data_IF_418651631606
#
_entry.id   IF_418651631606
#
_cell.length_a   1.000
_cell.length_b   1.000
_cell.length_c   1.000
_cell.angle_alpha   90.00
_cell.angle_beta   90.00
_cell.angle_gamma   90.00
#
_symmetry.space_group_name_H-M   'P 1'
#
loop_
_entity.id
_entity.type
_entity.pdbx_description
1 polymer ?
#
# COMPACT_ATOMS: atom_id res chain seq x y z
N UNK A 1 10.86 7.78 24.75
CA UNK A 1 12.21 7.62 24.31
C UNK A 1 13.05 6.75 24.30
N UNK A 2 13.17 6.82 25.55
CA UNK A 2 14.31 5.64 26.11
C UNK A 2 13.64 4.38 26.04
N UNK A 3 12.20 3.54 26.27
CA UNK A 3 11.54 2.57 26.10
C UNK A 3 11.67 1.79 24.27
N UNK A 4 12.07 3.33 23.09
CA UNK A 4 11.89 3.23 22.02
C UNK A 4 13.39 2.34 21.62
N UNK A 5 14.07 3.25 22.32
CA UNK A 5 16.08 2.34 22.23
C UNK A 5 16.31 1.39 22.87
N UNK A 6 15.65 1.34 24.12
CA UNK A 6 16.31 -0.06 24.85
C UNK A 6 16.04 -1.35 24.21
N UNK A 7 15.42 -1.67 23.59
CA UNK A 7 15.46 -2.83 22.22
C UNK A 7 16.23 -3.36 21.58
N UNK A 8 17.07 -1.77 21.03
CA UNK A 8 18.09 -1.88 20.10
C UNK A 8 19.58 -2.64 20.32
N UNK A 9 20.07 -2.27 21.50
CA UNK A 9 21.33 -3.04 21.88
C UNK A 9 21.47 -5.13 22.25
N UNK A 10 19.91 -5.21 22.69
CA UNK A 10 19.43 -6.91 22.74
C UNK A 10 19.53 -7.34 20.61
N UNK A 11 18.93 -6.25 20.25
CA UNK A 11 19.07 -6.63 18.70
C UNK A 11 20.28 -6.62 17.84
N UNK A 12 21.14 -5.89 18.71
CA UNK A 12 22.53 -5.85 18.17
C UNK A 12 23.54 -7.09 18.62
N UNK A 13 23.55 -7.87 19.71
CA UNK A 13 24.15 -8.76 20.57
C UNK A 13 23.36 -10.28 19.84
N UNK A 14 22.47 -10.08 18.88
CA UNK A 14 22.46 -11.82 18.32
C UNK A 14 23.74 -12.34 17.47
N UNK A 15 23.71 -13.47 18.16
CA UNK A 15 25.00 -14.51 17.37
C UNK A 15 24.98 -14.70 16.01
N UNK A 16 24.11 -14.42 15.28
CA UNK A 16 23.98 -14.42 13.97
C UNK A 16 23.67 -13.52 13.20
N UNK A 17 24.93 -12.24 13.17
CA UNK A 17 25.64 -11.22 12.31
C UNK A 17 25.49 -11.72 10.94
N UNK A 18 24.71 -11.17 9.93
CA UNK A 18 25.71 -10.92 7.96
C UNK A 18 26.54 -10.66 8.64
N UNK A 19 27.33 -10.47 6.61
CA UNK A 19 28.57 -9.85 6.81
C UNK A 19 28.53 -8.32 6.90
N UNK A 20 27.30 -7.81 6.54
CA UNK A 20 26.85 -6.66 6.26
C UNK A 20 26.22 -5.63 8.00
N UNK A 21 25.66 -7.06 8.46
CA UNK A 21 25.50 -6.60 9.89
C UNK A 21 26.96 -6.80 10.74
N UNK A 22 27.53 -7.58 10.31
CA UNK A 22 28.78 -7.25 11.09
C UNK A 22 29.40 -5.89 10.45
N UNK A 23 29.75 -5.74 9.71
CA UNK A 23 30.23 -4.07 8.92
C UNK A 23 30.01 -2.65 9.69
N UNK A 24 28.18 -3.10 9.76
CA UNK A 24 27.77 -1.89 10.54
C UNK A 24 28.35 -2.08 11.98
N UNK A 25 28.48 -3.14 12.85
CA UNK A 25 28.80 -3.25 14.21
C UNK A 25 30.39 -2.77 14.07
N UNK A 26 31.07 -2.75 13.16
CA UNK A 26 32.61 -2.54 13.27
C UNK A 26 32.71 -1.28 12.84
N UNK A 27 31.87 -0.53 12.68
CA UNK A 27 31.82 1.10 12.15
C UNK A 27 31.01 2.20 13.38
N UNK A 28 29.92 1.42 13.86
CA UNK A 28 29.55 2.35 14.68
C UNK A 28 28.88 1.43 16.19
N UNK A 29 29.23 0.32 16.36
CA UNK A 29 28.93 -1.15 17.78
C UNK A 29 29.54 -0.10 18.54
N UNK A 30 30.71 0.71 18.72
CA UNK A 30 31.45 0.94 20.10
C UNK A 30 30.63 2.36 20.89
N UNK A 31 30.13 2.97 19.50
CA UNK A 31 29.43 4.35 19.79
C UNK A 31 27.63 3.82 20.51
N UNK A 32 27.14 3.03 20.02
CA UNK A 32 25.93 2.48 20.48
C UNK A 32 25.97 2.10 21.18
N UNK A 33 27.07 0.90 22.15
CA UNK A 33 27.48 0.79 23.61
C UNK A 33 27.56 1.61 24.38
N UNK A 34 28.37 2.88 24.07
CA UNK A 34 28.61 4.03 25.17
C UNK A 34 27.33 4.77 24.81
N UNK A 35 26.95 4.98 24.06
CA UNK A 35 25.07 5.44 24.24
C UNK A 35 24.21 4.79 25.05
N UNK A 36 24.47 3.59 25.20
CA UNK A 36 23.06 2.72 25.89
C UNK A 36 23.72 2.73 27.11
N UNK A 37 24.88 2.65 27.08
CA UNK A 37 25.82 2.71 28.85
C UNK A 37 25.27 4.40 29.75
N UNK A 38 25.27 5.56 28.80
CA UNK A 38 25.09 6.54 29.03
C UNK A 38 23.61 7.08 29.60
N UNK A 39 22.39 6.32 28.86
CA UNK A 39 21.49 5.84 29.21
C UNK A 39 21.23 5.48 30.65
N UNK A 40 21.90 3.86 30.86
CA UNK A 40 21.27 3.42 32.19
C UNK A 40 21.97 3.66 33.30
N UNK A 41 23.28 4.83 33.06
CA UNK A 41 23.73 5.82 33.91
C UNK A 41 22.83 6.80 34.18
N UNK A 42 22.49 7.62 33.02
CA UNK A 42 20.80 8.84 33.40
C UNK A 42 19.53 7.71 34.31
N UNK A 43 19.07 6.65 33.87
CA UNK A 43 18.03 6.07 34.85
C UNK A 43 18.31 5.50 35.98
N UNK A 44 20.25 5.13 36.20
CA UNK A 44 20.04 5.73 37.84
C UNK A 44 20.55 6.52 38.67
N UNK A 45 20.81 7.72 38.02
CA UNK A 45 21.43 9.22 38.47
C UNK A 45 20.36 9.84 38.21
N UNK A 46 19.63 10.09 37.32
CA UNK A 46 18.98 11.56 36.74
C UNK A 46 19.59 12.84 36.79
N UNK A 47 20.90 12.39 36.33
CA UNK A 47 21.75 13.50 36.06
C UNK A 47 21.48 14.00 34.81
N UNK A 48 21.24 15.20 34.40
CA UNK A 48 20.66 15.98 33.15
C UNK A 48 21.93 15.86 32.03
N UNK A 49 23.03 16.13 32.57
CA UNK A 49 24.22 15.93 31.83
C UNK A 49 24.27 14.61 30.74
N UNK A 50 24.02 13.65 31.77
CA UNK A 50 24.24 12.15 31.21
C UNK A 50 23.42 11.86 29.54
N UNK A 51 22.21 12.69 29.84
CA UNK A 51 21.00 12.76 28.52
C UNK A 51 21.65 13.06 28.01
N UNK A 52 22.30 14.31 28.07
CA UNK A 52 22.59 15.42 27.18
C UNK A 52 24.17 14.66 25.95
N UNK A 53 24.97 13.99 26.77
CA UNK A 53 25.39 13.32 26.14
C UNK A 53 25.38 12.04 25.76
N UNK A 54 24.40 11.42 25.82
CA UNK A 54 23.55 10.39 24.99
C UNK A 54 22.99 10.71 23.65
N UNK A 55 22.61 12.39 24.19
CA UNK A 55 21.85 12.79 22.62
C UNK A 55 22.46 13.01 21.33
N UNK A 56 24.23 13.56 22.11
CA UNK A 56 25.02 14.47 21.52
C UNK A 56 25.46 12.97 20.22
N UNK A 57 25.81 12.04 20.99
CA UNK A 57 26.37 10.65 20.05
C UNK A 57 25.23 10.25 19.46
N UNK A 58 24.16 9.92 19.68
CA UNK A 58 22.66 9.61 19.18
C UNK A 58 22.95 10.56 18.12
N UNK A 59 22.67 11.65 18.17
CA UNK A 59 22.52 12.80 17.15
C UNK A 59 23.63 12.64 15.89
N UNK A 60 25.16 11.88 16.38
CA UNK A 60 26.48 12.46 15.57
C UNK A 60 26.08 10.80 14.81
N UNK A 61 25.38 9.71 15.20
CA UNK A 61 25.29 8.30 14.56
C UNK A 61 23.97 8.23 13.68
N UNK A 62 23.13 9.26 14.25
CA UNK A 62 21.89 9.18 13.12
C UNK A 62 22.66 10.11 11.91
N UNK A 63 23.30 10.99 12.05
CA UNK A 63 23.78 11.83 10.86
C UNK A 63 24.43 11.17 9.51
N UNK A 64 25.76 10.26 10.37
CA UNK A 64 26.23 9.75 9.82
C UNK A 64 25.28 8.49 8.91
N UNK A 65 24.25 7.74 9.86
CA UNK A 65 23.73 6.58 9.39
C UNK A 65 22.64 7.00 8.25
N UNK A 66 21.93 8.45 8.34
CA UNK A 66 21.30 9.14 7.39
C UNK A 66 21.60 9.36 6.21
N UNK A 67 23.12 9.33 5.92
CA UNK A 67 23.99 9.87 4.88
C UNK A 67 24.21 8.88 3.92
N UNK A 68 24.92 7.82 4.64
CA UNK A 68 24.99 6.67 4.49
C UNK A 68 23.56 6.11 3.60
N UNK A 69 22.32 6.00 4.08
CA UNK A 69 21.30 5.38 3.87
C UNK A 69 21.16 5.95 2.57
N UNK A 70 21.35 7.50 2.82
CA UNK A 70 21.01 8.00 1.17
C UNK A 70 21.30 7.66 0.12
N UNK A 71 22.40 6.97 -0.07
CA UNK A 71 23.22 6.46 -0.95
C UNK A 71 22.83 5.05 -1.61
N UNK A 72 22.30 4.02 -0.62
CA UNK A 72 22.09 3.06 -1.12
C UNK A 72 20.86 3.05 -1.94
N UNK A 73 21.23 2.27 -3.18
CA UNK A 73 20.61 2.39 -3.97
C UNK A 73 20.16 0.47 -4.57
N UNK A 74 21.13 -0.08 -4.28
CA UNK A 74 21.20 -1.63 -4.75
C UNK A 74 21.59 -2.30 -3.40
N UNK A 75 21.23 -3.66 -2.97
CA UNK A 75 21.67 -4.29 -1.80
C UNK A 75 22.64 -5.85 -2.30
N UNK A 76 23.49 -5.81 -2.60
CA UNK A 76 24.46 -7.06 -2.92
C UNK A 76 23.51 -8.32 -1.60
N UNK A 77 23.35 -9.30 -2.16
CA UNK A 77 22.86 -10.65 -1.64
C UNK A 77 24.09 -11.13 -0.47
N UNK A 78 24.95 -11.43 -1.01
CA UNK A 78 26.31 -12.33 -0.51
C UNK A 78 26.73 -11.66 0.91
N UNK A 79 26.52 -10.18 0.69
CA UNK A 79 26.49 -9.58 2.17
C UNK A 79 25.53 -9.14 3.27
N UNK A 80 23.90 -9.48 2.91
CA UNK A 80 22.42 -9.24 3.57
C UNK A 80 22.23 -10.75 3.65
N UNK A 81 22.22 -11.58 2.53
CA UNK A 81 21.45 -12.68 2.78
C UNK A 81 22.55 -14.10 2.53
N UNK A 82 23.41 -14.75 3.19
CA UNK A 82 24.59 -14.94 2.44
C UNK A 82 23.65 -16.77 2.99
N UNK A 83 22.54 -17.00 3.34
CA UNK A 83 21.77 -18.03 3.60
C UNK A 83 21.38 -18.53 2.26
N UNK A 84 20.04 -17.60 2.14
CA UNK A 84 19.55 -17.16 0.79
C UNK A 84 19.92 -17.98 -0.10
N UNK A 85 21.23 -17.86 -0.73
CA UNK A 85 22.45 -18.27 -1.83
C UNK A 85 22.47 -19.50 -1.62
N UNK A 86 22.96 -19.87 -0.45
CA UNK A 86 23.10 -21.37 -0.17
C UNK A 86 22.14 -22.62 -0.19
N UNK A 87 21.09 -21.85 -0.04
CA UNK A 87 19.74 -22.47 0.01
C UNK A 87 18.62 -22.45 -1.08
N UNK A 88 18.94 -21.30 -1.63
CA UNK A 88 18.21 -21.48 -3.22
C UNK A 88 19.01 -21.65 -4.81
N UNK A 89 18.89 -22.63 -5.18
CA UNK A 89 19.75 -22.78 -6.38
C UNK A 89 18.33 -22.00 -7.34
N UNK A 90 18.88 -21.29 -8.41
CA UNK A 90 18.76 -21.00 -9.57
C UNK A 90 17.96 -19.34 -9.39
N UNK A 91 18.24 -19.05 -8.01
CA UNK A 91 17.43 -17.38 -7.45
C UNK A 91 18.36 -16.24 -8.40
N UNK A 92 18.19 -15.93 -9.46
CA UNK A 92 18.95 -14.59 -9.53
C UNK A 92 17.65 -14.02 -8.63
N UNK A 93 18.53 -12.98 -7.62
CA UNK A 93 17.70 -11.91 -6.47
C UNK A 93 18.39 -10.57 -7.23
N UNK A 94 17.43 -9.34 -7.83
CA UNK A 94 18.21 -8.12 -7.84
C UNK A 94 17.43 -7.57 -6.68
N UNK A 95 17.92 -7.11 -6.07
CA UNK A 95 17.04 -5.87 -4.57
C UNK A 95 17.76 -4.53 -4.99
N UNK A 96 16.56 -4.03 -5.68
CA UNK A 96 17.00 -2.72 -5.97
C UNK A 96 15.82 -1.87 -4.64
N UNK A 97 16.41 -1.08 -4.21
CA UNK A 97 15.61 0.20 -3.10
C UNK A 97 15.06 0.98 -3.33
N UNK A 98 13.26 1.00 -3.63
CA UNK A 98 13.00 2.47 -4.23
C UNK A 98 13.38 3.73 -3.05
N UNK A 99 13.46 4.76 -3.51
CA UNK A 99 13.70 5.94 -2.92
C UNK A 99 12.53 6.31 -2.84
N UNK A 100 11.66 6.27 -1.21
CA UNK A 100 9.99 6.49 -0.65
C UNK A 100 10.41 6.30 0.60
N UNK A 101 9.26 6.73 1.26
CA UNK A 101 9.61 7.03 2.81
C UNK A 101 9.74 5.71 3.31
N UNK A 102 8.74 4.20 2.93
CA UNK A 102 9.59 3.29 3.59
C UNK A 102 10.68 2.46 2.89
N UNK A 103 11.10 2.94 1.86
CA UNK A 103 12.16 2.46 1.05
C UNK A 103 12.18 0.78 0.87
N UNK A 104 10.54 0.51 0.22
CA UNK A 104 10.50 -1.20 -0.13
C UNK A 104 11.87 -1.51 -1.37
N UNK A 105 11.86 -2.87 -1.14
CA UNK A 105 12.56 -3.59 -1.78
C UNK A 105 12.46 -4.14 -3.07
N UNK A 106 12.31 -3.79 -4.13
CA UNK A 106 12.15 -4.55 -5.74
C UNK A 106 13.08 -5.98 -5.74
N UNK A 107 12.62 -6.78 -5.57
CA UNK A 107 12.95 -8.76 -5.58
C UNK A 107 12.90 -9.02 -6.69
N UNK A 108 13.78 -9.03 -7.44
CA UNK A 108 13.82 -10.49 -8.72
C UNK A 108 13.53 -11.74 -8.74
N UNK A 109 12.77 -12.51 -8.80
CA UNK A 109 13.44 -14.37 -8.47
C UNK A 109 12.95 -14.69 -9.95
N UNK A 110 14.28 -15.17 -10.62
CA UNK A 110 13.43 -16.17 -11.57
C UNK A 110 13.26 -17.75 -11.01
N UNK A 111 12.32 -18.14 -11.45
CA UNK A 111 11.41 -19.38 -11.58
C UNK A 111 12.11 -20.24 -12.18
N UNK A 112 11.91 -21.42 -12.03
CA UNK A 112 12.37 -22.78 -12.21
C UNK A 112 11.62 -23.33 -13.78
N UNK A 113 10.25 -22.44 -13.83
CA UNK A 113 9.69 -22.60 -15.42
C UNK A 113 10.44 -21.33 -16.09
N UNK A 114 11.46 -20.77 -16.05
CA UNK A 114 12.05 -19.96 -16.51
C UNK A 114 11.91 -18.04 -16.49
N UNK A 115 10.49 -18.03 -16.10
CA UNK A 115 9.69 -16.45 -15.91
C UNK A 115 10.16 -16.02 -14.62
N UNK A 116 10.24 -14.58 -15.13
CA UNK A 116 11.23 -13.58 -14.04
C UNK A 116 9.88 -13.32 -13.26
N UNK A 117 9.70 -13.26 -11.93
CA UNK A 117 8.78 -12.71 -10.85
C UNK A 117 9.51 -11.77 -9.96
N UNK A 118 8.68 -10.83 -10.05
CA UNK A 118 9.26 -9.40 -9.54
C UNK A 118 8.14 -9.35 -8.33
N UNK A 119 9.08 -9.40 -7.05
CA UNK A 119 8.00 -8.44 -6.04
C UNK A 119 8.44 -7.11 -5.62
N UNK A 120 7.62 -6.57 -4.37
CA UNK A 120 7.90 -5.95 -3.70
C UNK A 120 7.73 -5.92 -2.04
N UNK A 121 9.22 -6.55 -1.94
CA UNK A 121 9.20 -6.53 -0.28
C UNK A 121 8.95 -5.03 0.47
N UNK A 122 7.62 -5.32 1.23
CA UNK A 122 7.38 -3.94 2.18
C UNK A 122 7.75 -4.11 3.74
N UNK A 123 8.08 -3.76 4.10
CA UNK A 123 9.15 -3.96 5.66
C UNK A 123 7.91 -2.45 6.42
N UNK A 124 8.18 -2.99 7.76
CA UNK A 124 7.25 -2.04 8.63
C UNK A 124 5.76 -1.86 8.50
N UNK A 125 4.61 -3.17 7.83
CA UNK A 125 4.19 -2.66 7.59
C UNK A 125 3.17 -4.14 7.22
N UNK A 126 1.93 -4.07 7.86
CA UNK A 126 1.67 -5.70 8.15
C UNK A 126 0.45 -5.99 6.75
N UNK A 127 0.73 -6.35 5.87
CA UNK A 127 0.18 -6.81 4.46
C UNK A 127 -0.95 -7.86 4.86
N UNK A 128 -1.06 -8.35 5.73
CA UNK A 128 -2.67 -9.05 6.27
C UNK A 128 -3.79 -8.51 5.89
N UNK A 129 -3.95 -7.17 5.95
CA UNK A 129 -5.18 -6.37 5.60
C UNK A 129 -5.25 -6.40 4.06
N UNK A 130 -3.98 -6.40 3.19
CA UNK A 130 -4.12 -6.09 1.93
C UNK A 130 -4.07 -7.74 1.35
N UNK A 131 -3.92 -8.45 2.19
CA UNK A 131 -3.91 -9.96 1.56
C UNK A 131 -5.73 -10.06 1.44
N UNK A 132 -6.53 -9.64 2.61
CA UNK A 132 -7.63 -9.86 2.67
C UNK A 132 -8.52 -8.90 1.77
N UNK A 133 -8.02 -7.71 1.45
CA UNK A 133 -8.30 -7.19 0.22
C UNK A 133 -8.47 -7.87 -1.04
N UNK A 134 -7.15 -8.52 -1.24
CA UNK A 134 -7.30 -8.88 -2.30
C UNK A 134 -7.81 -10.44 -2.52
N UNK A 135 -8.57 -11.05 -1.15
CA UNK A 135 -9.64 -11.99 -1.26
C UNK A 135 -11.19 -11.59 -2.01
N UNK A 136 -10.85 -10.49 -1.52
CA UNK A 136 -12.47 -9.69 -0.81
C UNK A 136 -12.84 -9.27 -2.90
N UNK A 137 -11.29 -8.48 -3.31
CA UNK A 137 -11.73 -8.02 -4.77
C UNK A 137 -11.69 -9.50 -5.52
N UNK A 138 -11.37 -10.75 -5.18
CA UNK A 138 -11.15 -12.19 -5.61
C UNK A 138 -13.03 -12.02 -6.00
N UNK A 139 -13.59 -12.25 -5.26
CA UNK A 139 -15.28 -12.71 -4.91
C UNK A 139 -15.71 -11.91 -5.72
N UNK A 140 -15.38 -10.07 -5.92
CA UNK A 140 -16.13 -9.18 -6.83
C UNK A 140 -16.25 -9.15 -7.89
N UNK A 141 -15.12 -9.54 -8.20
CA UNK A 141 -14.46 -9.98 -9.60
C UNK A 141 -15.12 -11.25 -9.56
N UNK A 142 -15.68 -12.26 -9.08
CA UNK A 142 -16.44 -13.58 -9.68
C UNK A 142 -18.22 -12.85 -9.63
N UNK A 143 -18.47 -12.26 -8.62
CA UNK A 143 -19.69 -11.30 -8.85
C UNK A 143 -20.48 -10.72 -10.49
N UNK A 144 -19.06 -9.75 -10.08
CA UNK A 144 -19.19 -9.17 -11.44
C UNK A 144 -19.39 -10.03 -13.02
N UNK A 145 -18.17 -11.37 -13.06
CA UNK A 145 -18.13 -12.04 -13.76
C UNK A 145 -19.49 -13.47 -14.32
N UNK A 146 -20.37 -13.62 -13.16
CA UNK A 146 -21.93 -13.64 -13.19
C UNK A 146 -22.46 -13.34 -13.93
N UNK A 147 -22.76 -11.68 -13.39
CA UNK A 147 -23.67 -11.09 -14.52
C UNK A 147 -23.30 -10.97 -15.56
N UNK A 148 -24.27 -10.67 -16.72
CA UNK A 148 -24.01 -11.53 -18.31
C UNK A 148 -23.48 -9.60 -19.14
N UNK A 149 -24.30 -8.80 -17.92
CA UNK A 149 -24.15 -7.75 -18.84
C UNK A 149 -22.62 -6.88 -18.41
N UNK A 150 -21.86 -7.23 -17.12
CA UNK A 150 -20.92 -6.93 -16.63
C UNK A 150 -19.72 -7.91 -16.91
N UNK A 151 -19.81 -9.27 -17.49
CA UNK A 151 -19.12 -10.34 -18.09
C UNK A 151 -18.89 -9.80 -19.75
N UNK A 152 -20.10 -9.55 -20.39
CA UNK A 152 -20.32 -9.23 -21.86
C UNK A 152 -18.90 -7.51 -22.12
N UNK A 153 -19.08 -6.93 -21.18
CA UNK A 153 -18.16 -5.88 -21.18
C UNK A 153 -17.09 -5.32 -20.14
N UNK A 154 -16.63 -7.11 -19.90
CA UNK A 154 -15.44 -7.01 -19.11
C UNK A 154 -15.21 -6.42 -17.76
N UNK A 155 -15.60 -6.39 -16.83
CA UNK A 155 -15.41 -5.70 -15.60
C UNK A 155 -14.90 -6.33 -14.92
N UNK A 156 -13.22 -6.35 -14.49
CA UNK A 156 -12.42 -6.94 -13.75
C UNK A 156 -12.01 -6.02 -12.75
N UNK A 157 -11.84 -6.90 -11.62
CA UNK A 157 -10.20 -6.13 -10.85
C UNK A 157 -9.18 -6.38 -11.10
N UNK A 158 -7.92 -5.81 -11.21
CA UNK A 158 -7.18 -6.09 -11.09
C UNK A 158 -6.27 -6.54 -10.08
N UNK A 159 -5.44 -7.62 -9.76
CA UNK A 159 -5.39 -8.01 -8.91
C UNK A 159 -3.94 -8.31 -8.35
N UNK A 160 -3.08 -8.17 -7.76
CA UNK A 160 -1.93 -8.77 -7.49
C UNK A 160 -2.05 -9.71 -5.77
N UNK A 161 -0.45 -10.60 -5.96
CA UNK A 161 -0.21 -11.76 -5.19
C UNK A 161 0.04 -10.82 -3.84
N UNK A 162 -0.61 -10.87 -2.63
CA UNK A 162 0.01 -10.31 -1.31
C UNK A 162 0.56 -11.50 -0.52
N UNK A 163 1.70 -11.77 0.11
CA UNK A 163 2.11 -12.54 0.69
C UNK A 163 2.82 -11.69 2.15
N UNK A 164 1.98 -12.17 2.80
CA UNK A 164 2.18 -11.83 4.32
C UNK A 164 3.48 -12.86 5.10
N UNK A 165 4.19 -11.83 5.39
CA UNK A 165 5.78 -12.94 5.77
C UNK A 165 6.10 -13.04 7.14
N UNK A 166 5.67 -11.93 7.87
CA UNK A 166 5.23 -11.69 9.05
C UNK A 166 4.29 -10.34 9.75
N UNK A 167 4.51 -10.45 11.17
CA UNK A 167 3.46 -9.20 11.71
C UNK A 167 3.63 -7.93 10.88
N UNK A 168 5.15 -7.96 10.23
CA UNK A 168 5.43 -6.34 9.79
C UNK A 168 6.45 -6.51 8.84
N UNK A 169 5.72 -7.57 7.94
CA UNK A 169 6.34 -7.31 6.38
C UNK A 169 5.75 -8.58 5.91
N UNK A 170 6.04 -8.02 4.32
CA UNK A 170 5.29 -8.76 3.13
C UNK A 170 6.11 -8.63 2.02
N UNK A 171 5.42 -9.48 1.07
CA UNK A 171 5.64 -9.13 -0.50
C UNK A 171 4.63 -9.23 -1.36
N UNK A 172 4.64 -7.55 -2.30
CA UNK A 172 3.52 -7.94 -3.47
C UNK A 172 3.97 -8.28 -4.49
N UNK A 173 3.29 -8.94 -5.63
CA UNK A 173 4.04 -9.22 -6.72
C UNK A 173 3.59 -8.23 -7.68
N UNK A 174 4.22 -7.94 -8.56
CA UNK A 174 4.00 -6.95 -9.43
C UNK A 174 3.88 -8.09 -10.09
N UNK A 175 2.18 -7.90 -10.83
CA UNK A 175 2.29 -8.94 -11.87
C UNK A 175 2.20 -8.23 -13.42
N UNK A 176 2.50 -7.25 -13.52
CA UNK A 176 2.50 -6.61 -14.29
C UNK A 176 3.18 -5.37 -14.63
N UNK A 177 3.89 -4.87 -15.76
CA UNK A 177 4.49 -3.60 -15.59
C UNK A 177 3.49 -2.55 -15.72
N UNK A 178 3.71 -1.88 -14.38
CA UNK A 178 2.94 -0.78 -14.44
C UNK A 178 3.10 0.31 -14.05
N UNK A 179 2.74 1.45 -14.12
CA UNK A 179 3.62 2.65 -14.10
C UNK A 179 2.35 3.76 -12.93
N UNK A 180 3.14 4.37 -11.91
CA UNK A 180 1.74 4.80 -11.31
C UNK A 180 1.82 5.99 -11.97
N UNK A 181 0.48 6.51 -11.77
CA UNK A 181 -0.20 7.71 -12.24
C UNK A 181 0.69 8.92 -12.12
N UNK A 182 1.36 9.14 -10.96
CA UNK A 182 2.20 10.17 -10.86
C UNK A 182 3.35 9.81 -12.07
N UNK A 183 4.13 8.98 -11.21
CA UNK A 183 5.15 8.96 -12.76
C UNK A 183 4.86 9.31 -14.04
N UNK A 184 3.73 8.67 -14.49
CA UNK A 184 3.11 8.88 -15.79
C UNK A 184 2.89 10.47 -16.54
N UNK A 185 2.21 10.88 -15.19
CA UNK A 185 2.44 12.75 -15.19
C UNK A 185 3.33 13.33 -15.34
N UNK A 186 4.27 13.35 -14.45
CA UNK A 186 5.82 13.74 -14.14
C UNK A 186 6.43 13.17 -15.50
N UNK A 187 6.54 12.14 -16.59
CA UNK A 187 7.57 12.01 -17.48
C UNK A 187 6.76 12.75 -18.98
N UNK A 188 5.71 12.59 -18.49
CA UNK A 188 5.09 13.77 -19.77
C UNK A 188 5.17 15.81 -19.49
N UNK A 189 5.40 15.77 -18.76
CA UNK A 189 5.46 17.24 -18.41
C UNK A 189 4.23 17.95 -17.87
N UNK A 190 3.85 17.04 -17.06
CA UNK A 190 2.34 17.29 -16.65
C UNK A 190 1.05 17.36 -17.65
N UNK A 191 1.44 16.93 -18.66
CA UNK A 191 0.23 16.29 -19.87
C UNK A 191 -0.83 15.51 -18.80
N UNK A 192 -2.22 15.56 -19.57
CA UNK A 192 -3.26 15.51 -18.88
C UNK A 192 -3.37 13.51 -19.16
N UNK A 193 -3.34 13.19 -18.46
CA UNK A 193 -3.51 11.02 -18.93
C UNK A 193 -4.18 10.81 -20.24
N UNK A 194 -5.19 11.68 -20.09
CA UNK A 194 -6.07 11.81 -21.97
C UNK A 194 -5.00 11.51 -23.12
N UNK A 195 -4.17 12.56 -23.01
CA UNK A 195 -2.88 12.56 -24.33
C UNK A 195 -2.28 11.54 -23.95
N UNK A 196 -1.70 11.28 -23.04
CA UNK A 196 -1.32 10.16 -22.46
C UNK A 196 -1.38 9.06 -23.26
N UNK A 197 -2.52 8.17 -22.79
CA UNK A 197 -3.58 7.03 -23.73
C UNK A 197 -3.26 7.37 -25.24
N UNK A 198 -3.48 8.62 -25.59
CA UNK A 198 -3.73 8.79 -27.07
C UNK A 198 -2.49 8.69 -27.33
N UNK A 199 -0.82 9.23 -27.16
CA UNK A 199 0.26 9.16 -27.62
C UNK A 199 0.99 7.62 -27.47
N UNK A 200 0.48 6.74 -25.79
CA UNK A 200 0.93 5.59 -25.67
C UNK A 200 0.11 4.41 -27.22
N UNK A 201 -0.98 5.02 -27.89
CA UNK A 201 -2.03 3.45 -28.62
C UNK A 201 -1.33 3.85 -30.25
N UNK A 202 -0.81 3.08 -30.69
CA UNK A 202 -0.28 2.64 -31.90
C UNK A 202 -1.63 3.25 -32.92
N UNK A 203 -3.00 2.94 -32.72
CA UNK A 203 -4.06 3.23 -33.30
C UNK A 203 -5.64 4.23 -32.32
N UNK A 204 -6.50 4.77 -33.06
CA UNK A 204 -7.50 5.04 -32.63
C UNK A 204 -8.44 3.76 -31.64
N UNK A 205 -8.61 2.90 -32.58
CA UNK A 205 -8.85 1.63 -32.30
C UNK A 205 -8.62 1.22 -30.75
N UNK A 206 -7.50 1.20 -30.60
CA UNK A 206 -6.23 1.04 -29.92
C UNK A 206 -6.38 1.87 -28.37
N UNK A 207 -6.45 2.79 -28.81
CA UNK A 207 -6.82 4.17 -27.74
C UNK A 207 -8.35 3.54 -27.25
N UNK A 208 -9.27 3.42 -28.40
CA UNK A 208 -10.51 3.42 -27.86
C UNK A 208 -11.07 1.97 -26.75
N UNK A 209 -10.24 1.42 -26.89
CA UNK A 209 -10.00 0.09 -26.19
C UNK A 209 -9.78 0.31 -24.87
N UNK A 210 -8.50 1.08 -24.84
CA UNK A 210 -7.22 1.41 -23.70
C UNK A 210 -8.52 2.54 -22.62
N UNK A 211 -8.69 3.35 -23.79
CA UNK A 211 -10.04 3.92 -23.09
C UNK A 211 -11.00 3.44 -22.10
N UNK A 212 -11.60 2.50 -22.69
CA UNK A 212 -12.52 2.11 -22.55
C UNK A 212 -12.47 0.88 -20.91
N UNK A 213 -10.87 0.81 -21.59
CA UNK A 213 -11.14 -0.63 -19.95
C UNK A 213 -10.08 0.59 -19.36
N UNK A 214 -9.40 1.53 -19.12
CA UNK A 214 -9.24 2.09 -18.33
C UNK A 214 -10.64 2.47 -16.93
N UNK A 215 -11.56 3.21 -18.14
CA UNK A 215 -12.71 4.03 -17.38
C UNK A 215 -13.63 2.64 -16.93
N UNK A 216 -13.75 1.22 -17.50
CA UNK A 216 -14.56 0.40 -16.99
C UNK A 216 -13.55 -0.17 -15.25
N UNK A 217 -12.38 -0.28 -15.56
CA UNK A 217 -11.54 -0.92 -14.29
C UNK A 217 -11.58 0.35 -13.25
N UNK A 218 -11.35 1.81 -13.37
CA UNK A 218 -11.66 2.61 -12.56
C UNK A 218 -13.18 2.67 -12.05
N UNK A 219 -14.22 2.89 -12.72
CA UNK A 219 -14.96 2.69 -12.06
C UNK A 219 -15.43 1.33 -11.02
N UNK A 220 -15.34 -0.40 -11.25
CA UNK A 220 -15.11 -1.19 -10.45
C UNK A 220 -14.43 -0.41 -9.44
N UNK A 221 -13.11 0.09 -8.94
CA UNK A 221 -12.12 0.12 -8.12
C UNK A 221 -13.18 1.45 -7.70
N UNK A 222 -13.41 2.31 -7.74
CA UNK A 222 -14.25 3.92 -7.46
C UNK A 222 -15.76 2.94 -6.42
N UNK A 223 -16.33 2.23 -7.40
CA UNK A 223 -17.83 1.78 -6.23
C UNK A 223 -17.26 0.57 -5.00
N UNK A 224 -16.32 -0.03 -5.61
CA UNK A 224 -15.40 -1.03 -4.64
C UNK A 224 -14.93 -0.71 -3.50
N UNK A 225 -14.02 0.68 -3.59
CA UNK A 225 -13.57 1.81 -2.43
C UNK A 225 -14.21 2.55 -1.90
N UNK A 226 -15.59 2.88 -2.53
CA UNK A 226 -16.70 3.71 -2.14
C UNK A 226 -17.09 2.55 -0.74
N UNK A 227 -17.59 1.12 -1.15
CA UNK A 227 -18.09 0.59 -0.26
C UNK A 227 -16.90 -0.17 0.95
N UNK A 228 -15.75 -0.37 0.49
CA UNK A 228 -14.63 -0.74 1.26
C UNK A 228 -14.25 0.94 2.27
N UNK A 229 -14.50 1.87 1.98
CA UNK A 229 -13.91 2.99 2.75
C UNK A 229 -12.60 3.04 2.39
N UNK A 230 -12.25 2.98 1.22
CA UNK A 230 -10.86 2.91 0.79
C UNK A 230 -10.25 4.54 0.33
N UNK A 231 -9.27 5.05 1.10
CA UNK A 231 -9.07 6.43 1.05
C UNK A 231 -7.51 7.02 0.79
N UNK A 232 -7.23 6.38 0.03
CA UNK A 232 -5.91 6.80 -0.03
C UNK A 232 -5.20 6.37 -1.75
N UNK A 233 -6.15 6.80 -2.59
CA UNK A 233 -6.50 7.00 -3.65
C UNK A 233 -5.45 8.61 -4.59
N UNK A 234 -4.57 8.36 -3.76
CA UNK A 234 -3.43 9.91 -4.50
C UNK A 234 -2.85 8.90 -6.02
N UNK A 235 -2.56 9.90 -6.62
CA UNK A 235 -2.17 9.63 -8.06
C UNK A 235 -0.40 8.39 -7.63
N UNK A 236 -0.10 8.29 -6.83
CA UNK A 236 1.12 7.66 -6.08
C UNK A 236 0.71 5.82 -6.00
N UNK A 237 -0.73 6.19 -5.55
CA UNK A 237 -1.48 4.77 -5.07
C UNK A 237 -2.34 3.98 -6.23
N UNK A 238 -2.21 4.83 -7.03
CA UNK A 238 -2.96 4.63 -8.68
C UNK A 238 -1.77 3.94 -9.67
N UNK A 239 -2.01 2.54 -10.11
CA UNK A 239 -1.10 2.51 -11.48
C UNK A 239 -1.84 2.26 -12.26
N UNK A 240 -1.31 2.37 -13.51
CA UNK A 240 -2.27 2.27 -14.58
C UNK A 240 -0.99 1.02 -15.37
N UNK A 241 -1.55 -0.34 -15.72
CA UNK A 241 -0.83 -1.75 -16.57
C UNK A 241 -0.59 -1.68 -17.97
N UNK A 242 0.83 -1.30 -18.09
CA UNK A 242 1.11 -1.03 -19.67
C UNK A 242 0.30 -1.89 -20.40
N UNK A 243 -0.02 -3.42 -19.88
CA UNK A 243 -0.34 -4.19 -21.18
C UNK A 243 -1.95 -3.97 -21.65
N UNK A 244 -2.74 -4.45 -20.04
CA UNK A 244 -3.94 -4.30 -20.13
C UNK A 244 -4.97 -2.69 -20.02
N UNK A 245 -3.96 -1.79 -19.68
CA UNK A 245 -4.44 -0.33 -19.27
C UNK A 245 -5.44 -0.04 -18.25
N UNK A 246 -5.65 -1.55 -17.85
CA UNK A 246 -6.26 -1.21 -16.49
C UNK A 246 -5.72 -0.81 -15.20
N UNK A 247 -6.54 -0.20 -14.67
CA UNK A 247 -6.19 0.84 -13.35
C UNK A 247 -5.91 -0.36 -12.14
N UNK A 248 -4.76 0.08 -11.36
CA UNK A 248 -4.41 -1.14 -10.44
C UNK A 248 -4.00 -0.70 -9.14
N UNK A 249 -4.85 -0.55 -7.99
CA UNK A 249 -4.85 0.46 -6.84
C UNK A 249 -4.07 -0.95 -5.65
N UNK A 250 -2.91 0.23 -5.52
CA UNK A 250 -1.78 -0.79 -4.52
C UNK A 250 -1.92 0.45 -2.92
N UNK A 251 -1.51 0.05 -2.02
CA UNK A 251 -1.37 0.58 -0.70
C UNK A 251 -2.84 0.45 0.38
N UNK A 252 -3.48 -0.44 0.55
CA UNK A 252 -4.58 -0.29 1.44
C UNK A 252 -4.34 -0.20 3.10
N UNK A 253 -3.47 0.55 3.14
CA UNK A 253 -3.03 0.62 4.79
C UNK A 253 -3.53 1.44 5.88
N UNK A 254 -4.21 2.37 4.82
CA UNK A 254 -5.64 3.19 5.62
C UNK A 254 -6.41 3.16 5.22
N UNK A 255 -7.26 1.87 4.61
CA UNK A 255 -8.62 1.93 4.58
C UNK A 255 -9.44 2.41 5.79
N UNK A 256 -10.75 3.80 5.56
CA UNK A 256 -10.98 4.13 6.30
C UNK A 256 -11.23 5.72 6.56
N UNK A 257 -11.31 6.44 5.48
CA UNK A 257 -12.46 7.60 5.27
C UNK A 257 -13.14 7.43 3.43
N UNK A 258 -13.57 8.78 3.04
CA UNK A 258 -14.03 8.33 2.23
C UNK A 258 -14.09 9.61 1.31
N UNK A 259 -12.85 9.24 -0.14
CA UNK A 259 -12.06 10.62 -0.50
C UNK A 259 -12.57 9.88 -2.70
N UNK A 260 -13.49 10.62 -3.07
CA UNK A 260 -14.56 10.94 -4.10
C UNK A 260 -13.55 10.41 -5.38
N UNK A 261 -14.05 10.09 -6.52
CA UNK A 261 -13.67 9.96 -8.00
C UNK A 261 -14.49 10.81 -9.24
N UNK A 262 -13.20 11.28 -9.94
CA UNK A 262 -14.41 12.37 -11.10
C UNK A 262 -14.87 11.85 -11.71
N UNK A 263 -16.02 12.10 -12.85
CA UNK A 263 -16.17 11.80 -14.06
C UNK A 263 -17.60 11.28 -14.92
N UNK A 264 -17.22 11.48 -16.50
CA UNK A 264 -18.42 10.40 -16.48
C UNK A 264 -18.49 9.40 -17.27
N UNK A 265 -19.14 8.69 -15.64
CA UNK A 265 -19.01 7.28 -15.56
C UNK A 265 -20.18 6.36 -14.97
N UNK A 266 -21.61 7.09 -15.21
CA UNK A 266 -22.27 6.92 -14.81
C UNK A 266 -23.08 5.50 -14.78
N UNK A 267 -22.57 5.07 -16.02
CA UNK A 267 -23.54 3.32 -16.49
C UNK A 267 -22.62 2.56 -15.88
N UNK A 268 -20.97 2.55 -16.01
CA UNK A 268 -20.02 1.56 -15.18
C UNK A 268 -20.63 1.21 -13.68
N UNK A 269 -20.55 2.78 -13.53
CA UNK A 269 -20.82 2.58 -11.92
C UNK A 269 -22.42 1.91 -11.62
N UNK A 270 -23.12 2.34 -12.12
CA UNK A 270 -24.17 1.47 -12.13
C UNK A 270 -24.64 0.41 -11.85
N UNK A 271 -24.20 -0.43 -13.27
CA UNK A 271 -24.00 -1.82 -12.96
C UNK A 271 -23.05 -2.73 -12.13
N UNK A 272 -22.04 -1.87 -11.24
CA UNK A 272 -21.22 -2.59 -10.36
C UNK A 272 -21.96 -2.30 -9.22
N UNK A 273 -22.38 -0.74 -9.35
CA UNK A 273 -23.36 -1.04 -8.06
C UNK A 273 -24.57 -1.78 -7.49
N UNK A 274 -25.07 -2.41 -8.43
CA UNK A 274 -26.43 -2.89 -8.86
C UNK A 274 -25.83 -4.76 -8.42
N UNK A 275 -24.42 -5.19 -9.16
CA UNK A 275 -24.05 -6.36 -8.86
C UNK A 275 -23.47 -6.38 -7.58
N UNK A 276 -23.25 -5.52 -6.68
CA UNK A 276 -22.76 -5.05 -5.53
C UNK A 276 -23.96 -4.76 -4.56
N UNK A 277 -25.18 -4.56 -4.54
CA UNK A 277 -26.59 -4.44 -3.80
C UNK A 277 -27.16 -6.35 -3.81
N UNK A 278 -27.00 -6.82 -4.85
CA UNK A 278 -27.25 -8.03 -5.13
C UNK A 278 -26.77 -9.10 -4.18
N UNK A 279 -25.08 -8.71 -4.06
CA UNK A 279 -24.17 -9.98 -3.38
C UNK A 279 -24.79 -8.98 -1.82
N UNK A 280 -25.01 -8.23 -1.59
CA UNK A 280 -24.53 -7.18 -0.19
C UNK A 280 -24.21 -8.56 1.28
N UNK A 281 -25.44 -9.08 0.90
CA UNK A 281 -25.03 -10.34 2.35
C UNK A 281 -23.57 -10.98 2.36
N UNK A 282 -23.41 -11.68 1.14
CA UNK A 282 -22.09 -12.19 1.02
C UNK A 282 -20.59 -11.25 1.17
N UNK A 283 -21.17 -10.14 0.72
CA UNK A 283 -20.10 -9.08 0.80
C UNK A 283 -19.45 -8.46 2.32
N UNK A 284 -20.98 -8.48 2.86
CA UNK A 284 -21.18 -8.07 4.53
C UNK A 284 -20.36 -9.27 5.33
N UNK A 285 -20.68 -10.84 5.09
CA UNK A 285 -19.67 -11.38 5.40
C UNK A 285 -18.56 -11.77 5.70
N UNK A 286 -17.83 -11.61 4.44
CA UNK A 286 -16.41 -11.32 4.44
C UNK A 286 -16.16 -9.97 5.25
N UNK A 287 -16.72 -9.14 4.82
CA UNK A 287 -16.31 -8.04 5.57
C UNK A 287 -16.30 -7.97 7.19
N UNK A 288 -17.46 -8.39 7.83
CA UNK A 288 -17.11 -8.78 9.15
C UNK A 288 -16.42 -9.91 9.67
N UNK A 289 -15.89 -10.71 9.15
CA UNK A 289 -14.61 -11.68 9.24
C UNK A 289 -13.39 -10.78 9.53
N UNK A 290 -13.43 -9.63 8.30
CA UNK A 290 -12.10 -9.34 8.13
C UNK A 290 -12.51 -7.90 9.74
N UNK A 291 -12.92 -7.63 9.79
CA UNK A 291 -13.01 -6.25 11.32
C UNK A 291 -12.67 -7.19 12.59
N UNK A 292 -13.47 -8.46 12.47
CA UNK A 292 -12.99 -9.25 13.54
C UNK A 292 -11.60 -9.67 13.73
N UNK A 293 -10.62 -9.95 12.47
CA UNK A 293 -9.14 -9.92 12.75
C UNK A 293 -8.27 -8.77 12.88
N UNK A 294 -8.38 -7.69 11.93
CA UNK A 294 -8.33 -6.87 12.53
C UNK A 294 -7.86 -6.00 14.26
N UNK A 295 -9.33 -6.20 14.42
CA UNK A 295 -9.33 -5.89 16.73
C UNK A 295 -8.48 -6.56 17.40
N UNK A 296 -8.09 -8.10 17.04
CA UNK A 296 -7.04 -8.99 17.86
C UNK A 296 -5.81 -8.71 17.18
N UNK A 297 -5.42 -7.97 16.22
CA UNK A 297 -3.82 -7.91 15.59
C UNK A 297 -3.86 -6.40 16.18
N UNK A 298 -4.52 -5.25 16.20
CA UNK A 298 -4.58 -3.88 16.57
C UNK A 298 -3.50 -3.58 18.32
N UNK A 299 -4.48 -5.04 19.26
CA UNK A 299 -4.82 -4.83 20.52
C UNK A 299 -3.28 -5.58 21.16
N UNK A 300 -2.23 -5.87 19.94
CA UNK A 300 -0.92 -6.31 20.51
C UNK A 300 -0.29 -5.47 20.85
N UNK A 301 -0.37 -3.83 20.42
CA UNK A 301 0.22 -2.69 20.07
C UNK A 301 -0.09 -1.95 21.70
N UNK A 302 0.80 -1.23 22.98
CA UNK A 302 1.32 -0.72 23.49
C UNK A 302 -0.04 0.16 23.37
N UNK A 303 -1.23 0.93 24.21
CA UNK A 303 -2.14 1.03 23.75
C UNK A 303 -1.63 2.98 23.96
N UNK A 304 -1.74 3.98 23.26
CA UNK A 304 -2.22 5.16 23.65
C UNK A 304 -3.46 5.12 23.77
N UNK A 305 -4.12 5.59 24.93
CA UNK A 305 -5.47 5.95 25.72
C UNK A 305 -5.60 7.19 24.52
N UNK A 306 -6.84 6.90 23.87
CA UNK A 306 -7.89 8.02 23.51
C UNK A 306 -9.22 7.61 22.73
N UNK A 307 -9.99 6.75 23.40
CA UNK A 307 -11.45 7.39 23.04
C UNK A 307 -11.79 7.27 21.11
N UNK A 308 -12.11 5.92 21.33
CA UNK A 308 -13.64 5.48 20.58
C UNK A 308 -13.99 4.29 20.36
N UNK A 309 -13.80 3.41 20.88
CA UNK A 309 -14.27 1.87 20.58
C UNK A 309 -15.81 1.47 20.54
N UNK A 310 -16.20 1.72 19.51
CA UNK A 310 -17.76 1.41 18.71
C UNK A 310 -17.17 0.53 17.63
N UNK A 311 -17.84 -1.04 17.49
CA UNK A 311 -18.00 -1.65 16.48
C UNK A 311 -17.43 -1.18 15.33
N UNK A 312 -16.40 -1.29 14.39
CA UNK A 312 -15.95 -0.43 13.21
C UNK A 312 -16.55 -0.84 11.76
N UNK A 313 -17.08 -2.40 12.29
CA UNK A 313 -17.29 -3.26 11.22
C UNK A 313 -19.02 -3.28 10.87
N UNK A 314 -19.51 -2.86 12.02
CA UNK A 314 -20.99 -2.74 11.77
C UNK A 314 -21.55 -1.32 11.27
N UNK A 315 -20.83 -0.59 11.43
CA UNK A 315 -21.29 0.91 11.15
C UNK A 315 -20.94 0.84 9.28
N UNK A 316 -20.18 0.81 8.67
CA UNK A 316 -19.16 0.93 7.68
C UNK A 316 -20.08 0.24 5.81
N UNK A 317 -20.00 -0.73 5.83
CA UNK A 317 -20.77 -1.22 4.66
C UNK A 317 -22.42 -0.64 5.23
N UNK A 318 -23.17 -0.52 6.06
CA UNK A 318 -23.97 0.16 6.23
C UNK A 318 -24.58 1.27 5.80
N UNK A 319 -23.84 2.23 6.25
CA UNK A 319 -23.81 3.45 6.72
C UNK A 319 -23.77 3.82 4.83
N UNK A 320 -22.35 3.45 3.80
CA UNK A 320 -22.52 3.84 2.77
C UNK A 320 -24.05 3.30 2.25
N UNK A 321 -24.47 2.71 2.44
CA UNK A 321 -25.86 2.29 2.04
C UNK A 321 -26.96 3.44 2.58
N UNK A 322 -26.48 4.18 3.69
CA UNK A 322 -27.79 4.93 4.54
C UNK A 322 -27.08 6.94 3.80
N UNK A 323 -26.20 6.29 3.86
CA UNK A 323 -25.54 8.18 3.57
C UNK A 323 -26.16 8.95 2.90
N UNK A 324 -26.81 8.33 1.18
CA UNK A 324 -27.56 8.71 0.36
C UNK A 324 -29.05 8.67 0.54
N UNK A 325 -29.79 8.08 1.44
CA UNK A 325 -31.14 7.35 2.19
C UNK A 325 -31.76 7.27 0.67
N UNK A 326 -31.24 7.08 -0.38
CA UNK A 326 -31.77 6.49 -1.45
C UNK A 326 -32.00 4.39 -2.13
N UNK A 327 -32.79 4.47 -2.55
CA UNK A 327 -32.84 2.72 -2.45
C UNK A 327 -32.69 2.61 -4.34
N UNK A 328 -32.93 3.61 -4.61
CA UNK A 328 -32.01 3.24 -6.38
C UNK A 328 -30.64 3.85 -6.40
N UNK A 329 -30.34 3.00 -7.17
CA UNK A 329 -29.20 2.94 -7.69
C UNK A 329 -28.29 3.74 -8.35
N UNK A 330 -29.16 4.42 -9.41
CA UNK A 330 -29.06 5.36 -10.26
C UNK A 330 -28.86 6.74 -9.41
N UNK A 331 -29.78 7.21 -8.36
CA UNK A 331 -29.69 8.46 -7.74
C UNK A 331 -28.31 8.20 -6.67
N UNK A 332 -28.19 7.12 -6.23
CA UNK A 332 -26.76 6.74 -5.36
C UNK A 332 -25.48 7.17 -6.29
N UNK A 333 -25.89 6.49 -7.15
CA UNK A 333 -24.14 6.87 -8.15
C UNK A 333 -24.00 8.40 -8.31
N UNK A 334 -25.27 9.20 -9.15
CA UNK A 334 -24.95 10.08 -9.32
C UNK A 334 -24.86 11.07 -8.02
N UNK A 335 -24.91 11.01 -6.53
CA UNK A 335 -24.83 11.48 -5.13
C UNK A 335 -23.04 11.66 -5.29
N UNK A 336 -22.83 10.36 -5.68
CA UNK A 336 -21.69 10.03 -5.07
C UNK A 336 -20.59 11.02 -6.24
N UNK A 337 -21.37 10.85 -7.52
CA UNK A 337 -20.31 11.53 -8.86
C UNK A 337 -20.21 12.90 -8.35
N UNK A 338 -21.70 14.00 -7.63
CA UNK A 338 -21.70 14.99 -7.16
C UNK A 338 -20.60 15.01 -6.02
N UNK A 339 -20.88 14.06 -5.30
CA UNK A 339 -19.45 14.46 -3.84
C UNK A 339 -18.17 14.70 -4.29
N UNK A 340 -17.77 13.84 -5.49
CA UNK A 340 -16.38 13.63 -6.06
C UNK A 340 -16.25 14.80 -6.92
N UNK A 341 -17.16 15.44 -7.65
CA UNK A 341 -17.24 16.49 -8.40
C UNK A 341 -16.60 17.63 -7.43
N UNK A 342 -17.23 17.96 -6.60
CA UNK A 342 -17.53 19.03 -5.70
C UNK A 342 -16.31 20.00 -5.35
N UNK A 343 -15.80 20.68 -6.21
CA UNK A 343 -14.91 21.71 -5.63
C UNK A 343 -14.72 21.80 -4.21
N UNK A 344 -15.87 22.19 -3.42
CA UNK A 344 -15.71 22.14 -1.83
C UNK A 344 -15.16 21.37 -1.39
N UNK A 345 -15.27 20.13 -1.82
CA UNK A 345 -14.97 18.53 -1.32
C UNK A 345 -13.32 18.74 -1.59
N UNK A 346 -12.91 18.99 -2.84
CA UNK A 346 -11.73 18.64 -3.72
C UNK A 346 -10.63 19.28 -3.20
N UNK A 347 -10.67 20.96 -2.55
CA UNK A 347 -10.00 22.07 -1.86
C UNK A 347 -9.77 21.74 -0.77
N UNK A 348 -10.59 20.81 0.17
CA UNK A 348 -9.83 20.48 1.15
C UNK A 348 -9.03 19.28 1.57
N UNK A 349 -8.77 18.78 0.42
CA UNK A 349 -8.10 17.51 0.08
C UNK A 349 -6.29 18.06 0.32
N UNK A 350 -5.64 17.62 1.33
CA UNK A 350 -4.13 17.77 1.14
C UNK A 350 -3.71 18.01 0.12
N UNK A 351 -2.76 18.81 -0.48
CA UNK A 351 -1.92 19.05 -1.33
C UNK A 351 -0.99 17.83 -2.27
N UNK A 352 -1.14 16.79 -1.60
CA UNK A 352 -0.09 15.94 -2.35
C UNK A 352 -1.11 15.12 -3.33
N UNK A 353 -2.27 15.09 -2.89
CA UNK A 353 -3.55 14.39 -3.39
C UNK A 353 -3.60 14.86 -5.03
N UNK A 354 -3.16 15.92 -5.35
CA UNK A 354 -3.23 16.58 -6.55
C UNK A 354 -4.75 16.59 -7.09
N UNK A 355 -5.72 17.34 -6.46
CA UNK A 355 -6.84 17.60 -6.68
C UNK A 355 -7.00 18.45 -8.22
N UNK A 356 -6.21 18.85 -8.37
CA UNK A 356 -6.52 20.08 -9.98
C UNK A 356 -5.51 19.38 -10.95
#
# INVERSE_FOLDING_TARGET
MIETLEPLPTAIERESATIDERKFLDSYGNDLTQDHQCICRFQCTTVQNQLIQAWHLYYQLFTCIRTQLASITSLELEYVFPRLIINCQNLELAVLVITSKQRPRKISIRGSDGYEYVFLLKGYEDLRQDERVMQLFGLVSEFLLTNDETRRRNFTIQRHPVIPLALNNGLLSVVAPCDTIYALIKEHQGDDLAKILWHKSSSAEIWLNRRSNYTRSLAVMSMVGCILGLDDCHASNLMLDRTSEKVVHIDFGKAIEVTGIDGTFRMPYEYVMNVLRENRDSLKAVLEAYSTTISKTSSRLPETDNEHESTVGEKNATTTYSRTGSNNTSTQVELLIQQATSHENLCHLYIGWCPF
#
